data_IF_564070793927
#
_entry.id   IF_564070793927
#
_cell.length_a   1.000
_cell.length_b   1.000
_cell.length_c   1.000
_cell.angle_alpha   90.00
_cell.angle_beta   90.00
_cell.angle_gamma   90.00
#
_symmetry.space_group_name_H-M   'P 1'
#
loop_
_entity.id
_entity.type
_entity.pdbx_description
1 polymer ?
#
# COMPACT_ATOMS: atom_id res chain seq x y z
N UNK A 1 -30.40 -26.32 37.21
CA UNK A 1 -30.46 -26.17 35.89
C UNK A 1 -30.34 -25.12 34.86
N UNK A 2 -30.77 -23.78 35.99
CA UNK A 2 -30.52 -22.97 35.09
C UNK A 2 -28.87 -21.79 35.06
N UNK A 3 -28.17 -22.03 35.69
CA UNK A 3 -27.10 -21.75 35.64
C UNK A 3 -25.97 -22.09 34.48
N UNK A 4 -26.06 -23.49 34.28
CA UNK A 4 -25.48 -23.77 33.22
C UNK A 4 -25.34 -23.73 31.87
N UNK A 5 -26.97 -22.59 31.05
CA UNK A 5 -27.61 -21.93 30.45
C UNK A 5 -26.39 -20.64 30.23
N UNK A 6 -26.06 -20.18 31.32
CA UNK A 6 -25.84 -18.91 30.76
C UNK A 6 -23.76 -18.81 30.66
N UNK A 7 -23.25 -20.41 31.35
CA UNK A 7 -22.17 -20.28 30.66
C UNK A 7 -21.71 -20.70 29.09
N UNK A 8 -22.53 -21.14 28.49
CA UNK A 8 -22.59 -21.30 27.05
C UNK A 8 -22.69 -19.92 26.24
N UNK A 9 -23.42 -18.99 26.75
CA UNK A 9 -23.46 -17.89 26.12
C UNK A 9 -22.33 -16.68 26.47
N UNK A 10 -21.24 -16.51 26.98
CA UNK A 10 -20.43 -15.75 27.17
C UNK A 10 -19.12 -16.46 26.40
N UNK A 11 -19.10 -17.64 25.81
CA UNK A 11 -18.28 -18.60 25.20
C UNK A 11 -18.26 -18.07 23.29
N UNK A 12 -19.40 -17.49 22.84
CA UNK A 12 -19.51 -17.07 21.73
C UNK A 12 -18.90 -15.67 21.50
N UNK A 13 -18.81 -14.86 22.96
CA UNK A 13 -18.01 -13.23 22.69
C UNK A 13 -16.44 -13.28 22.17
N UNK A 14 -15.65 -14.39 21.69
CA UNK A 14 -14.89 -14.46 20.93
C UNK A 14 -14.81 -13.80 19.70
N UNK A 15 -15.20 -12.61 19.81
CA UNK A 15 -14.97 -11.49 18.24
C UNK A 15 -13.21 -11.90 18.04
N UNK A 16 -13.85 -12.54 16.63
CA UNK A 16 -12.54 -12.75 16.03
C UNK A 16 -12.27 -11.31 16.13
N UNK A 17 -10.78 -10.82 16.38
CA UNK A 17 -10.05 -9.84 15.94
C UNK A 17 -9.08 -10.19 15.01
N UNK A 18 -9.88 -9.90 13.49
CA UNK A 18 -9.24 -10.03 12.42
C UNK A 18 -7.85 -8.81 12.26
N UNK A 19 -7.29 -8.97 12.92
CA UNK A 19 -5.95 -8.18 12.78
C UNK A 19 -5.45 -8.18 11.16
N UNK A 20 -4.97 -7.93 10.12
CA UNK A 20 -4.17 -8.16 9.30
C UNK A 20 -2.93 -8.44 9.76
N UNK A 21 -2.85 -9.56 9.44
CA UNK A 21 -1.20 -10.10 9.70
C UNK A 21 -0.50 -9.87 8.78
N UNK A 22 0.27 -8.98 8.55
CA UNK A 22 0.96 -8.86 7.14
C UNK A 22 2.25 -9.69 7.66
N UNK A 23 3.16 -10.43 6.67
CA UNK A 23 4.03 -10.68 6.89
C UNK A 23 5.23 -9.67 6.37
N UNK A 24 6.28 -9.83 7.82
CA UNK A 24 7.24 -8.52 7.47
C UNK A 24 8.11 -8.78 5.84
N UNK A 25 8.94 -7.98 5.55
CA UNK A 25 9.23 -7.83 4.21
C UNK A 25 10.59 -7.91 4.26
N UNK A 26 11.18 -8.09 2.88
CA UNK A 26 12.49 -7.66 2.81
C UNK A 26 13.27 -6.15 3.49
N UNK A 27 13.98 -5.81 3.97
CA UNK A 27 15.13 -5.01 4.35
C UNK A 27 14.84 -3.93 3.01
N UNK A 28 14.86 -2.51 3.00
CA UNK A 28 15.36 -1.59 1.99
C UNK A 28 15.36 -0.58 3.18
N UNK A 29 17.33 -0.12 2.71
CA UNK A 29 17.89 0.87 3.28
C UNK A 29 16.94 2.00 3.17
N UNK A 30 16.46 2.95 4.46
CA UNK A 30 15.84 4.01 4.73
C UNK A 30 14.29 4.01 4.37
N UNK A 31 14.02 2.84 4.10
CA UNK A 31 12.06 2.35 3.89
C UNK A 31 11.90 1.03 4.95
N UNK A 32 10.35 1.89 5.99
CA UNK A 32 9.87 1.17 6.57
C UNK A 32 8.74 0.74 5.50
N UNK A 33 8.50 -0.39 5.47
CA UNK A 33 7.25 -0.92 4.72
C UNK A 33 7.61 -1.15 3.06
N UNK A 34 6.47 -1.30 2.41
CA UNK A 34 5.19 -0.71 2.60
C UNK A 34 3.99 -2.10 3.48
N UNK A 35 3.13 -0.76 4.26
CA UNK A 35 2.60 -1.57 5.19
C UNK A 35 1.20 -1.37 4.73
N UNK A 36 0.21 -2.59 4.28
CA UNK A 36 -1.37 -2.60 4.29
C UNK A 36 -2.24 -3.02 5.21
N UNK A 37 -3.21 -1.70 5.40
CA UNK A 37 -4.04 -2.17 6.01
C UNK A 37 -5.50 -1.85 5.85
N UNK A 38 -6.54 -2.05 6.56
CA UNK A 38 -7.62 -1.45 6.03
C UNK A 38 -8.40 -0.77 7.37
N UNK A 39 -8.92 0.87 6.49
CA UNK A 39 -9.39 1.86 7.65
C UNK A 39 -10.50 2.42 6.58
N UNK A 40 -11.43 2.42 7.37
CA UNK A 40 -12.83 3.29 7.07
C UNK A 40 -13.10 2.59 5.34
N UNK A 41 -13.14 1.21 5.47
CA UNK A 41 -13.95 0.92 3.82
C UNK A 41 -12.68 1.08 2.79
N UNK A 42 -11.36 1.55 3.21
CA UNK A 42 -10.28 1.99 2.02
C UNK A 42 -9.11 0.53 2.66
N UNK A 43 -8.47 0.22 1.35
CA UNK A 43 -6.97 0.11 1.66
C UNK A 43 -6.19 1.32 1.97
N UNK A 44 -5.42 0.88 2.95
CA UNK A 44 -4.50 1.47 3.29
C UNK A 44 -2.94 1.53 3.32
N UNK A 45 -2.46 1.57 2.00
CA UNK A 45 -0.71 1.28 1.69
C UNK A 45 0.26 3.10 2.47
N UNK A 46 1.06 2.39 2.96
CA UNK A 46 1.63 3.45 4.08
C UNK A 46 3.46 2.99 3.53
N UNK A 47 4.10 3.94 3.74
CA UNK A 47 5.53 3.81 3.45
C UNK A 47 6.10 5.10 4.55
N UNK A 48 7.06 4.45 5.28
CA UNK A 48 7.94 5.55 6.10
C UNK A 48 9.48 5.60 5.53
N UNK A 49 9.59 7.15 5.21
CA UNK A 49 10.88 7.53 4.85
C UNK A 49 11.64 7.79 6.02
N UNK A 50 12.74 6.82 6.88
CA UNK A 50 13.31 7.44 7.76
C UNK A 50 14.31 8.56 7.76
N UNK A 51 14.44 9.30 6.88
CA UNK A 51 15.81 9.64 6.77
C UNK A 51 15.29 11.24 6.08
N UNK A 52 13.68 11.18 5.78
CA UNK A 52 13.31 12.15 4.96
C UNK A 52 12.24 13.11 6.14
N UNK A 53 12.40 14.43 6.44
CA UNK A 53 12.12 14.76 7.47
C UNK A 53 11.49 15.79 6.63
N UNK A 54 10.05 15.64 6.92
CA UNK A 54 8.86 17.43 6.58
C UNK A 54 8.51 17.73 7.82
N UNK A 55 8.49 19.13 7.93
CA UNK A 55 8.02 20.22 8.54
C UNK A 55 6.36 20.34 8.93
N UNK A 56 5.85 19.44 8.41
CA UNK A 56 4.19 19.18 8.04
C UNK A 56 3.36 18.56 6.95
N UNK A 57 2.19 17.94 7.62
CA UNK A 57 1.49 17.32 6.72
C UNK A 57 0.57 17.85 5.68
N UNK A 58 0.25 17.41 4.50
CA UNK A 58 -0.68 17.47 3.19
C UNK A 58 -1.48 16.04 2.73
N UNK A 59 -2.97 16.41 2.79
CA UNK A 59 -3.83 15.41 2.49
C UNK A 59 -4.37 15.64 0.94
N UNK A 60 -4.27 14.97 0.00
CA UNK A 60 -4.81 15.65 -1.18
C UNK A 60 -5.54 14.69 -1.47
N UNK A 61 -6.78 14.60 -2.73
CA UNK A 61 -7.48 13.78 -3.20
C UNK A 61 -6.66 13.66 -4.42
N UNK A 62 -6.39 12.59 -4.75
CA UNK A 62 -5.58 11.61 -6.13
C UNK A 62 -6.98 12.12 -7.42
N UNK A 63 -6.04 12.53 -8.46
CA UNK A 63 -7.04 13.04 -9.67
C UNK A 63 -7.45 11.61 -9.94
N UNK A 64 -8.82 11.74 -11.15
CA UNK A 64 -9.14 10.73 -11.23
C UNK A 64 -10.23 9.52 -10.33
N UNK A 65 -9.79 9.68 -8.72
CA UNK A 65 -10.28 8.68 -7.48
C UNK A 65 -11.22 9.57 -6.45
N UNK A 66 -11.98 9.77 -6.92
CA UNK A 66 -13.12 10.89 -6.02
C UNK A 66 -13.11 10.30 -4.80
N UNK A 67 -13.22 8.94 -4.52
CA UNK A 67 -12.66 8.09 -3.03
C UNK A 67 -11.56 8.68 -2.45
N UNK A 68 -10.65 8.00 -3.13
CA UNK A 68 -8.89 8.23 -2.68
C UNK A 68 -8.12 9.26 -2.61
N UNK A 69 -7.24 9.31 -1.01
CA UNK A 69 -6.60 10.06 -0.87
C UNK A 69 -5.23 10.33 -0.73
N UNK A 70 -4.49 10.33 -0.89
CA UNK A 70 -3.07 10.75 -0.54
C UNK A 70 -2.21 11.60 0.63
N UNK A 71 -1.61 11.06 1.59
CA UNK A 71 -1.48 11.75 2.70
C UNK A 71 0.04 11.83 2.74
N UNK A 72 0.72 12.87 3.05
CA UNK A 72 1.91 12.90 2.94
C UNK A 72 2.51 13.87 4.58
N UNK A 73 3.13 12.88 5.77
CA UNK A 73 3.03 13.49 6.86
C UNK A 73 4.15 13.21 7.82
N UNK A 74 4.84 14.03 8.79
CA UNK A 74 6.31 13.66 9.67
C UNK A 74 5.51 12.46 10.10
N UNK A 75 6.28 11.42 9.90
CA UNK A 75 6.10 10.06 10.45
C UNK A 75 6.29 9.93 12.39
N UNK A 76 5.87 9.53 13.09
CA UNK A 76 6.08 9.76 14.55
C UNK A 76 6.35 8.22 14.92
N UNK A 77 7.60 8.05 15.49
CA UNK A 77 7.55 6.69 16.17
C UNK A 77 7.47 6.30 17.13
N UNK A 78 7.43 4.97 17.50
CA UNK A 78 6.70 4.38 18.81
C UNK A 78 7.37 4.94 20.19
N UNK A 79 8.15 5.63 20.31
CA UNK A 79 8.86 6.18 21.55
C UNK A 79 8.69 7.90 21.02
N UNK A 80 7.68 8.18 20.35
CA UNK A 80 6.74 9.69 20.64
C UNK A 80 7.87 10.89 19.70
N UNK A 81 9.08 10.32 19.00
CA UNK A 81 9.66 11.17 18.69
C UNK A 81 9.22 11.28 17.35
N UNK A 82 9.84 12.59 16.44
CA UNK A 82 9.49 12.53 15.34
C UNK A 82 10.79 12.47 14.52
N UNK A 83 10.78 12.12 13.46
CA UNK A 83 11.69 11.40 12.59
C UNK A 83 11.17 10.84 11.49
N UNK A 84 11.24 11.26 9.90
CA UNK A 84 11.16 10.61 8.85
C UNK A 84 9.88 11.08 7.98
N UNK A 85 9.19 10.83 7.39
CA UNK A 85 8.14 11.11 6.24
C UNK A 85 7.14 9.70 6.11
N UNK A 86 6.13 9.81 6.75
CA UNK A 86 5.17 8.79 6.42
C UNK A 86 3.98 9.45 5.21
N UNK A 87 4.22 8.37 4.24
CA UNK A 87 3.54 8.84 3.18
C UNK A 87 2.13 7.30 3.52
N UNK A 88 1.13 8.42 3.19
CA UNK A 88 0.18 6.93 3.19
C UNK A 88 -1.27 7.31 2.48
N UNK A 89 -1.45 6.04 1.68
CA UNK A 89 -2.75 6.46 0.56
C UNK A 89 -3.66 5.17 0.93
N UNK A 90 -4.74 6.01 0.94
CA UNK A 90 -5.90 5.35 1.66
C UNK A 90 -7.08 5.25 0.05
N UNK A 91 -7.00 3.86 -0.60
CA UNK A 91 -7.76 3.74 -1.55
C UNK A 91 -9.04 3.26 -1.55
N UNK A 92 -9.72 3.47 -1.98
CA UNK A 92 -11.25 2.91 -2.16
C UNK A 92 -11.30 2.54 -3.50
N UNK A 93 -11.45 1.03 -3.49
CA UNK A 93 -11.87 0.16 -4.61
C UNK A 93 -12.92 0.77 -5.68
N UNK A 94 -13.84 1.73 -5.64
CA UNK A 94 -14.97 2.19 -6.68
C UNK A 94 -14.03 2.77 -7.16
N UNK A 95 -13.25 3.40 -6.94
CA UNK A 95 -12.75 4.52 -7.87
C UNK A 95 -12.02 4.06 -9.06
N UNK A 96 -11.66 2.50 -8.93
CA UNK A 96 -11.46 1.63 -10.27
C UNK A 96 -12.37 0.76 -10.61
N UNK A 97 -13.89 1.11 -10.54
CA UNK A 97 -15.10 0.24 -11.29
C UNK A 97 -15.67 0.61 -12.46
N UNK A 98 -15.03 2.08 -12.90
CA UNK A 98 -15.30 2.41 -14.05
C UNK A 98 -14.53 2.21 -15.08
N UNK A 99 -15.22 2.93 -16.46
CA UNK A 99 -14.41 2.75 -17.86
C UNK A 99 -12.91 2.93 -17.92
N UNK A 100 -12.81 4.49 -17.00
CA UNK A 100 -11.57 4.86 -17.55
C UNK A 100 -10.42 4.04 -16.71
N UNK A 101 -10.76 3.26 -15.78
CA UNK A 101 -9.60 2.39 -15.02
C UNK A 101 -10.03 0.75 -16.07
N UNK A 102 -10.92 0.73 -16.87
CA UNK A 102 -10.56 -1.17 -17.59
C UNK A 102 -9.91 -1.01 -19.25
N UNK A 103 -10.19 0.25 -19.94
CA UNK A 103 -8.96 0.55 -20.85
C UNK A 103 -8.42 1.50 -20.50
N UNK A 104 -7.00 0.97 -20.45
CA UNK A 104 -6.34 1.81 -20.03
C UNK A 104 -4.80 1.47 -20.62
N UNK A 105 -3.91 2.66 -20.62
CA UNK A 105 -2.06 2.21 -21.29
C UNK A 105 -1.65 1.49 -20.67
N UNK A 106 -0.72 0.83 -21.24
CA UNK A 106 0.59 -0.14 -20.68
C UNK A 106 1.43 0.84 -20.63
N UNK A 107 1.90 0.95 -19.22
CA UNK A 107 2.99 1.96 -18.60
C UNK A 107 4.44 1.42 -17.86
N UNK A 108 5.51 1.93 -17.92
CA UNK A 108 6.80 2.00 -17.56
C UNK A 108 6.52 2.53 -16.21
N UNK A 109 8.10 1.74 -16.16
CA UNK A 109 8.60 2.93 -14.71
C UNK A 109 8.89 4.17 -15.24
N UNK A 110 8.65 5.00 -14.07
CA UNK A 110 8.53 6.62 -14.39
C UNK A 110 9.85 7.12 -15.30
N UNK A 111 10.58 6.60 -15.54
CA UNK A 111 11.99 6.51 -16.04
C UNK A 111 11.82 6.25 -17.39
N UNK A 112 10.88 5.11 -17.53
CA UNK A 112 10.99 4.57 -18.94
C UNK A 112 11.39 3.16 -19.14
N UNK A 113 12.44 2.87 -17.76
CA UNK A 113 12.77 1.88 -17.81
C UNK A 113 11.44 0.41 -17.78
N UNK A 114 11.32 -0.93 -18.62
CA UNK A 114 10.58 -1.92 -17.59
C UNK A 114 10.35 -2.16 -16.39
N UNK A 115 8.99 -2.98 -15.74
CA UNK A 115 8.84 -3.10 -14.49
C UNK A 115 9.95 -4.93 -14.31
N UNK A 116 10.80 -5.04 -13.77
CA UNK A 116 11.75 -6.09 -13.91
C UNK A 116 11.40 -7.32 -13.46
N UNK A 117 9.43 -7.14 -12.78
CA UNK A 117 8.81 -8.66 -12.37
C UNK A 117 7.77 -8.67 -13.08
N UNK A 118 7.86 -8.07 -14.42
CA UNK A 118 6.92 -8.30 -15.66
C UNK A 118 7.37 -8.79 -16.96
N UNK A 119 6.75 -10.03 -17.10
CA UNK A 119 7.29 -10.57 -18.48
C UNK A 119 7.44 -9.69 -19.74
N UNK A 120 5.91 -8.64 -20.05
CA UNK A 120 5.87 -7.86 -21.29
C UNK A 120 7.06 -6.34 -20.96
N UNK A 121 7.58 -6.37 -19.42
CA UNK A 121 8.02 -4.93 -19.41
C UNK A 121 7.16 -3.76 -18.75
N UNK A 122 5.45 -4.04 -19.15
CA UNK A 122 4.75 -2.86 -18.97
C UNK A 122 3.78 -3.58 -18.06
N UNK A 123 2.96 -2.50 -17.53
CA UNK A 123 1.97 -2.33 -16.73
C UNK A 123 0.48 -1.74 -17.35
N UNK A 124 -0.71 -2.25 -17.15
CA UNK A 124 -2.10 -1.82 -17.53
C UNK A 124 -2.10 -0.85 -16.69
N UNK A 125 -2.06 0.36 -16.69
CA UNK A 125 -2.77 0.98 -15.38
C UNK A 125 -2.63 2.49 -16.22
N UNK A 126 -3.43 3.56 -15.22
CA UNK A 126 -3.30 4.77 -15.59
C UNK A 126 -2.01 5.35 -14.63
N UNK A 127 -0.84 5.96 -15.28
CA UNK A 127 -0.24 6.60 -13.86
C UNK A 127 -0.38 8.10 -14.07
N UNK A 128 -0.18 8.52 -12.68
CA UNK A 128 -0.97 9.62 -12.25
C UNK A 128 0.64 9.80 -11.30
N UNK A 129 1.85 10.90 -11.95
CA UNK A 129 2.64 11.54 -10.79
C UNK A 129 1.65 12.48 -9.82
N UNK A 130 2.42 12.42 -8.87
CA UNK A 130 2.33 13.36 -7.97
C UNK A 130 3.50 13.97 -7.20
N UNK A 131 3.76 15.12 -8.12
CA UNK A 131 5.14 15.81 -7.67
C UNK A 131 5.28 16.30 -6.32
N UNK A 132 4.10 16.80 -5.57
CA UNK A 132 3.95 17.36 -4.67
C UNK A 132 4.17 16.47 -3.33
N UNK A 133 4.28 14.76 -3.62
CA UNK A 133 4.52 13.70 -2.83
C UNK A 133 5.59 13.23 -2.85
N UNK A 134 6.88 13.71 -3.03
CA UNK A 134 8.07 13.31 -3.42
C UNK A 134 7.70 12.32 -4.66
N UNK A 135 7.07 12.91 -5.88
CA UNK A 135 7.78 12.49 -6.96
C UNK A 135 6.71 11.07 -7.34
N UNK A 136 6.21 10.67 -6.19
CA UNK A 136 5.29 9.33 -6.34
C UNK A 136 4.61 9.46 -7.27
N UNK A 137 4.50 8.48 -8.38
CA UNK A 137 3.66 7.82 -9.30
C UNK A 137 2.74 6.64 -8.95
N UNK A 138 1.42 6.73 -9.01
CA UNK A 138 0.36 6.24 -8.48
C UNK A 138 0.63 5.25 -9.84
N UNK A 139 0.08 4.04 -10.35
CA UNK A 139 -0.54 3.26 -10.89
C UNK A 139 -1.93 2.29 -10.73
N UNK A 140 -2.75 2.72 -11.55
CA UNK A 140 -4.25 2.75 -11.14
C UNK A 140 -5.11 1.67 -11.89
N UNK A 141 -5.27 0.78 -12.00
CA UNK A 141 -6.33 0.06 -13.07
C UNK A 141 -7.77 -0.65 -12.58
N UNK A 142 -8.40 -1.18 -12.61
CA UNK A 142 -9.45 -2.71 -12.58
C UNK A 142 -8.73 -3.46 -11.56
N UNK A 143 -8.01 -3.96 -12.10
CA UNK A 143 -6.51 -4.48 -12.21
C UNK A 143 -5.67 -4.41 -11.11
N UNK A 144 -4.80 -3.63 -11.17
CA UNK A 144 -3.92 -3.47 -9.83
C UNK A 144 -3.87 -2.19 -9.41
N UNK A 145 -3.57 -1.73 -8.05
CA UNK A 145 -3.63 -0.78 -7.54
C UNK A 145 -2.02 -0.65 -7.05
N UNK A 146 -0.98 0.32 -6.96
CA UNK A 146 -0.21 0.73 -6.36
C UNK A 146 0.49 1.66 -6.52
N UNK A 147 1.63 2.04 -6.29
CA UNK A 147 3.17 3.09 -6.47
C UNK A 147 4.68 2.38 -6.59
N UNK A 148 5.24 3.64 -7.54
CA UNK A 148 6.55 4.02 -7.40
C UNK A 148 6.94 5.26 -6.91
N UNK A 149 7.88 5.14 -5.63
CA UNK A 149 8.18 6.02 -5.10
C UNK A 149 9.59 6.06 -4.91
N UNK A 150 9.97 7.03 -5.46
CA UNK A 150 12.05 7.39 -5.79
C UNK A 150 12.39 7.89 -4.30
N UNK A 151 13.58 6.75 -4.39
CA UNK A 151 14.26 6.78 -3.17
C UNK A 151 15.48 6.88 -3.57
N UNK A 152 16.38 7.13 -2.23
CA UNK A 152 17.99 7.52 -2.48
C UNK A 152 18.66 6.12 -1.91
N UNK A 153 19.19 5.43 -2.68
CA UNK A 153 19.70 3.76 -1.78
C UNK A 153 21.20 4.40 -1.64
N UNK A 154 22.56 3.90 0.01
CA UNK A 154 23.57 3.91 -0.27
C UNK A 154 24.40 3.32 -1.62
N UNK A 155 25.39 3.42 -2.41
CA UNK A 155 26.75 3.18 -3.28
C UNK A 155 26.54 1.97 -3.12
N UNK A 156 26.95 1.59 -1.90
CA UNK A 156 26.83 0.16 -1.53
C UNK A 156 25.68 -1.03 -1.48
N UNK A 157 24.94 -0.78 -1.62
CA UNK A 157 23.52 -1.45 -1.62
C UNK A 157 23.06 -2.04 -2.68
N UNK A 158 23.74 -3.27 -2.70
CA UNK A 158 23.53 -3.87 -4.25
C UNK A 158 22.77 -5.07 -4.48
N UNK A 159 21.95 -4.90 -2.95
CA UNK A 159 20.97 -6.26 -2.79
C UNK A 159 19.72 -6.11 -3.78
N UNK A 160 19.22 -7.33 -4.51
CA UNK A 160 18.02 -7.04 -5.14
C UNK A 160 16.95 -7.65 -4.20
N UNK A 161 15.84 -6.55 -4.03
CA UNK A 161 14.89 -6.95 -2.92
C UNK A 161 13.53 -7.24 -3.68
N UNK A 162 12.87 -8.19 -3.77
CA UNK A 162 11.37 -8.48 -4.17
C UNK A 162 11.07 -9.58 -3.48
N UNK A 163 9.50 -8.66 -2.71
CA UNK A 163 8.67 -9.94 -2.16
C UNK A 163 7.97 -9.68 -2.26
N UNK A 164 6.71 -10.78 -1.80
CA UNK A 164 5.38 -10.86 -2.26
C UNK A 164 4.52 -9.91 -0.96
N UNK A 165 3.54 -9.27 -1.48
CA UNK A 165 2.76 -8.41 0.11
C UNK A 165 1.91 -9.82 0.53
N UNK A 166 2.35 -10.53 1.95
CA UNK A 166 1.15 -11.32 2.25
C UNK A 166 0.38 -10.96 3.61
N UNK A 167 -0.26 -11.62 3.47
CA UNK A 167 -1.48 -11.25 4.56
C UNK A 167 -2.15 -12.03 4.92
N UNK A 168 -1.99 -12.81 6.23
CA UNK A 168 -2.66 -14.15 6.98
C UNK A 168 -2.06 -15.43 5.80
N UNK A 169 -0.90 -15.20 5.60
CA UNK A 169 -0.11 -16.45 4.28
C UNK A 169 -0.78 -16.20 2.66
N UNK A 170 -1.56 -15.24 2.74
CA UNK A 170 -2.17 -15.51 1.14
C UNK A 170 -1.51 -14.02 0.56
N UNK A 171 -1.03 -14.04 -0.85
CA UNK A 171 -0.44 -13.07 -1.66
C UNK A 171 -1.38 -11.99 -1.85
N UNK A 172 -1.19 -10.82 -2.06
CA UNK A 172 -2.20 -9.66 -2.54
C UNK A 172 -1.40 -8.66 -3.56
N UNK A 173 0.04 -8.74 -3.42
CA UNK A 173 0.73 -8.68 -4.36
C UNK A 173 2.09 -8.37 -4.31
N UNK A 174 3.00 -7.47 -4.62
CA UNK A 174 4.58 -7.20 -5.13
C UNK A 174 4.82 -5.89 -4.38
N UNK A 175 6.20 -6.24 -3.35
CA UNK A 175 7.10 -5.05 -3.48
C UNK A 175 8.42 -5.42 -4.10
N UNK A 176 9.01 -4.09 -5.00
CA UNK A 176 10.30 -4.59 -6.04
C UNK A 176 11.12 -3.38 -5.46
N UNK A 177 12.39 -3.04 -5.37
CA UNK A 177 13.20 -2.32 -5.21
C UNK A 177 14.12 -2.28 -6.91
N UNK A 178 13.35 -0.69 -7.36
CA UNK A 178 14.28 -0.85 -8.52
C UNK A 178 15.71 -0.05 -7.91
N UNK A 179 16.80 -0.85 -8.71
CA UNK A 179 18.23 -0.10 -8.66
C UNK A 179 18.30 1.04 -9.48
N UNK A 180 19.25 1.61 -9.28
CA UNK A 180 19.73 2.82 -9.61
C UNK A 180 20.12 2.57 -11.26
N UNK A 181 20.46 3.51 -12.57
CA UNK A 181 20.42 3.21 -13.85
C UNK A 181 21.87 3.33 -13.67
N UNK A 182 22.77 3.46 -14.88
CA UNK A 182 23.87 3.55 -15.50
C UNK A 182 24.45 4.89 -14.47
N UNK A 183 23.77 5.94 -14.80
CA UNK A 183 24.03 7.11 -14.56
C UNK A 183 23.72 7.50 -13.03
N UNK A 184 23.32 6.36 -12.39
CA UNK A 184 22.49 6.86 -10.55
C UNK A 184 21.49 7.15 -10.20
N UNK A 185 20.85 7.80 -11.23
CA UNK A 185 19.51 7.62 -11.18
C UNK A 185 18.09 6.99 -11.42
N UNK A 186 17.40 6.53 -10.77
CA UNK A 186 15.76 6.28 -11.00
C UNK A 186 15.29 5.03 -9.91
N UNK A 187 16.71 5.06 -9.07
CA UNK A 187 16.13 4.10 -7.87
C UNK A 187 14.85 4.75 -7.30
N UNK A 188 14.13 3.45 -6.88
CA UNK A 188 12.56 3.20 -6.60
C UNK A 188 12.01 2.68 -5.72
N UNK A 189 11.34 2.42 -4.62
CA UNK A 189 10.01 0.96 -4.40
C UNK A 189 9.41 1.21 -5.13
N UNK A 190 8.54 0.00 -5.86
CA UNK A 190 7.45 -0.54 -6.36
C UNK A 190 6.79 -0.90 -5.29
N UNK A 191 5.47 -1.07 -5.61
CA UNK A 191 4.85 -1.85 -4.47
C UNK A 191 3.32 -1.52 -4.92
N UNK A 192 2.99 -2.97 -5.83
CA UNK A 192 1.65 -2.81 -6.70
C UNK A 192 0.93 -4.20 -5.73
N UNK A 193 -0.61 -3.98 -5.38
CA UNK A 193 -1.61 -4.75 -5.04
C UNK A 193 -2.48 -5.74 -6.21
N UNK A 194 -2.34 -6.84 -6.61
CA UNK A 194 -3.05 -7.48 -7.03
C UNK A 194 -5.03 -7.21 -6.99
N UNK A 195 -5.69 -6.50 -7.43
CA UNK A 195 -7.29 -6.28 -7.33
C UNK A 195 -8.12 -7.29 -7.29
N UNK A 196 -7.81 -8.54 -8.05
CA UNK A 196 -8.16 -9.47 -7.86
C UNK A 196 -8.18 -10.46 -6.51
N UNK A 197 -6.75 -10.56 -6.16
CA UNK A 197 -6.64 -10.70 -5.30
C UNK A 197 -7.17 -10.36 -3.60
N UNK A 198 -7.60 -9.34 -4.00
CA UNK A 198 -7.94 -8.34 -2.80
C UNK A 198 -9.86 -9.29 -2.65
N UNK A 199 -10.04 -8.41 -4.56
CA UNK A 199 -11.86 -8.96 -4.23
C UNK A 199 -11.98 -10.50 -4.03
N UNK A 200 -11.23 -11.50 -4.29
CA UNK A 200 -11.73 -12.80 -4.06
C UNK A 200 -10.93 -13.31 -2.66
N UNK A 201 -10.56 -12.27 -1.68
CA UNK A 201 -10.32 -12.76 -0.45
C UNK A 201 -11.58 -12.69 0.39
N UNK A 202 -12.34 -13.84 1.29
CA UNK A 202 -13.51 -13.26 1.98
C UNK A 202 -13.15 -12.44 3.07
N UNK A 203 -12.03 -12.51 3.78
CA UNK A 203 -11.80 -11.92 5.41
C UNK A 203 -11.15 -10.57 4.61
N UNK A 204 -10.95 -10.28 3.64
CA UNK A 204 -10.55 -8.94 3.18
C UNK A 204 -11.88 -7.80 3.24
N UNK A 205 -12.67 -8.64 2.05
CA UNK A 205 -13.82 -7.89 1.96
C UNK A 205 -14.48 -7.81 2.94
N UNK A 206 -14.54 -8.52 3.93
CA UNK A 206 -15.64 -8.57 5.08
C UNK A 206 -14.64 -7.59 6.34
N UNK A 207 -13.42 -7.05 6.08
CA UNK A 207 -12.93 -6.42 6.98
C UNK A 207 -13.21 -4.73 5.77
N UNK A 208 -13.34 -4.56 4.79
CA UNK A 208 -13.46 -3.45 3.84
C UNK A 208 -14.85 -3.24 4.41
N UNK A 209 -16.24 -3.89 4.40
CA UNK A 209 -17.51 -3.88 5.09
C UNK A 209 -17.63 -3.36 6.75
N UNK A 210 -16.52 -4.39 7.44
CA UNK A 210 -16.64 -3.69 8.31
C UNK A 210 -15.78 -2.26 9.25
N UNK A 211 -15.12 -2.38 8.49
CA UNK A 211 -14.19 -1.04 8.75
C UNK A 211 -14.96 0.53 8.19
N UNK A 212 -15.99 0.22 7.22
CA UNK A 212 -17.12 1.29 7.23
C UNK A 212 -18.07 1.93 8.26
N UNK A 213 -18.51 0.28 8.96
CA UNK A 213 -18.66 0.83 10.05
C UNK A 213 -18.39 1.36 11.15
N UNK A 214 -16.93 0.63 11.34
CA UNK A 214 -16.16 0.90 12.69
C UNK A 214 -15.17 1.97 12.08
N UNK A 215 -15.89 3.71 11.97
CA UNK A 215 -14.99 4.65 11.43
C UNK A 215 -13.65 4.25 12.81
N UNK A 216 -12.28 4.89 12.08
CA UNK A 216 -11.36 5.22 12.74
C UNK A 216 -10.30 3.79 13.46
N UNK A 217 -11.16 2.69 13.13
CA UNK A 217 -10.53 1.52 13.59
C UNK A 217 -9.60 1.14 12.74
N UNK A 218 -8.36 0.88 12.44
CA UNK A 218 -7.41 0.36 11.93
C UNK A 218 -7.56 -1.42 12.03
N UNK A 219 -7.39 -1.94 10.82
CA UNK A 219 -7.51 -3.85 10.40
C UNK A 219 -6.64 -3.86 10.14
#
# INVERSE_FOLDING_TARGET
>A
MKVLSYLVLSAFLFSATSCLKQEDGQYIPGVNGPKVNINDGKILLTVELEKVDLQGGLTMPIRKMDHSTLTVSPSISSDGSFGGTLISIAFDLRDVENDDFRSVPNETLPDGRPFPFLIDGTLPALAINIPKAKDITLYASEKVFGFFLPINLPEDFNISVHYKIKINGKSYGIVSLIHPDERGEGAGVVALLTLDDVRSNPGLNKLLRISKRNKSRIY
#
